data_IF_361138150652
#
_entry.id   IF_361138150652
#
_cell.length_a   1.000
_cell.length_b   1.000
_cell.length_c   1.000
_cell.angle_alpha   90.00
_cell.angle_beta   90.00
_cell.angle_gamma   90.00
#
_symmetry.space_group_name_H-M   'P 1'
#
loop_
_entity.id
_entity.type
_entity.pdbx_description
1 polymer ?
#
# COMPACT_ATOMS: atom_id res chain seq x y z
N UNK A 1 -29.20 3.21 10.17
CA UNK A 1 -29.54 2.80 10.78
C UNK A 1 -29.11 2.54 11.31
N UNK A 2 -29.14 2.36 11.66
CA UNK A 2 -29.18 2.14 12.33
C UNK A 2 -28.35 1.41 13.51
N UNK A 3 -28.47 1.83 12.50
CA UNK A 3 -27.78 0.95 13.32
C UNK A 3 -27.12 0.78 14.43
N UNK A 4 -27.08 1.18 15.05
CA UNK A 4 -26.84 1.19 16.50
C UNK A 4 -27.26 0.03 17.17
N UNK A 5 -28.35 -0.84 16.15
CA UNK A 5 -28.88 -1.41 17.77
C UNK A 5 -27.99 -2.63 17.78
N UNK A 6 -26.68 -2.21 17.62
CA UNK A 6 -26.08 -3.56 17.89
C UNK A 6 -24.92 -3.22 19.20
N UNK A 7 -24.64 -3.78 20.13
CA UNK A 7 -24.10 -2.67 21.03
C UNK A 7 -22.49 -3.20 20.84
N UNK A 8 -21.33 -3.16 21.18
CA UNK A 8 -19.94 -2.99 20.31
C UNK A 8 -19.55 -2.18 19.78
N UNK A 9 -18.29 -2.62 19.18
CA UNK A 9 -18.06 -1.50 17.96
C UNK A 9 -16.85 -3.12 17.39
N UNK A 10 -16.33 -1.99 15.80
CA UNK A 10 -15.54 -2.64 15.19
C UNK A 10 -14.23 -2.30 14.97
N UNK A 11 -13.12 -2.80 15.50
CA UNK A 11 -12.26 -2.20 15.46
C UNK A 11 -11.13 -2.85 14.40
N UNK A 12 -10.49 -2.15 13.73
CA UNK A 12 -9.76 -2.26 12.40
C UNK A 12 -7.94 -2.30 12.84
N UNK A 13 -7.64 -3.12 12.85
CA UNK A 13 -5.99 -3.39 13.02
C UNK A 13 -5.53 -2.10 11.72
N UNK A 14 -3.90 -1.67 12.09
CA UNK A 14 -3.68 -0.99 11.54
C UNK A 14 -2.65 -1.70 10.09
N UNK A 15 -2.21 -2.93 11.16
CA UNK A 15 -1.92 -4.06 9.95
C UNK A 15 -3.08 -4.33 9.16
N UNK A 16 -3.79 -4.53 9.27
CA UNK A 16 -5.30 -4.87 7.70
C UNK A 16 -5.17 -4.19 6.86
N UNK A 17 -4.71 -2.79 7.08
CA UNK A 17 -5.04 -1.49 6.29
C UNK A 17 -3.80 -1.67 5.30
N UNK A 18 -2.86 -1.81 5.95
CA UNK A 18 -1.04 -1.69 5.54
C UNK A 18 -1.28 -3.44 4.14
N UNK A 19 -1.87 -4.48 4.90
CA UNK A 19 -2.06 -5.63 4.20
C UNK A 19 -3.12 -5.22 2.70
N UNK A 20 -3.95 -4.26 3.03
CA UNK A 20 -5.08 -4.08 1.85
C UNK A 20 -4.42 -3.14 0.93
N UNK A 21 -3.34 -2.63 1.71
CA UNK A 21 -2.69 -1.39 0.48
C UNK A 21 -1.82 -2.31 0.13
N UNK A 22 -0.83 -3.08 0.42
CA UNK A 22 0.09 -3.88 -0.21
C UNK A 22 -0.42 -4.83 -1.42
N UNK A 23 -1.56 -5.58 -1.07
CA UNK A 23 -2.08 -6.54 -1.75
C UNK A 23 -2.89 -5.41 -2.96
N UNK A 24 -3.34 -4.33 -2.80
CA UNK A 24 -3.71 -3.64 -3.99
C UNK A 24 -2.67 -3.37 -5.26
N UNK A 25 -1.36 -2.43 -4.15
CA UNK A 25 -0.53 -1.98 -5.03
C UNK A 25 -0.19 -3.37 -6.30
N UNK A 26 0.20 -4.59 -5.53
CA UNK A 26 0.64 -5.38 -6.18
C UNK A 26 -0.41 -6.10 -7.31
N UNK A 27 -1.65 -5.56 -7.32
CA UNK A 27 -2.27 -5.95 -8.13
C UNK A 27 -2.37 -5.10 -9.74
N UNK A 28 -1.67 -4.01 -9.25
CA UNK A 28 -1.55 -3.23 -10.61
C UNK A 28 -0.46 -3.48 -11.63
N UNK A 29 -0.49 -3.76 -12.50
CA UNK A 29 0.39 -4.38 -13.72
C UNK A 29 1.47 -3.25 -13.58
N UNK A 30 2.46 -3.43 -13.60
CA UNK A 30 3.65 -2.63 -13.61
C UNK A 30 4.60 -2.41 -12.38
N UNK A 31 4.06 -3.20 -11.18
CA UNK A 31 4.53 -3.04 -9.75
C UNK A 31 5.13 -4.65 -10.02
N UNK A 32 6.52 -4.52 -9.38
CA UNK A 32 7.28 -5.41 -9.77
C UNK A 32 6.86 -6.12 -8.04
N UNK A 33 7.17 -5.55 -7.11
CA UNK A 33 7.25 -5.36 -5.61
C UNK A 33 7.21 -4.18 -5.32
N UNK A 34 6.76 -5.10 -3.68
CA UNK A 34 6.98 -3.75 -3.04
C UNK A 34 8.76 -3.14 -2.19
N UNK A 35 8.82 -1.87 -1.97
CA UNK A 35 10.43 -1.97 -1.87
C UNK A 35 10.71 -1.98 -0.50
N UNK A 36 11.52 -1.95 0.55
CA UNK A 36 12.38 -1.45 1.67
C UNK A 36 11.96 0.26 1.52
N UNK A 37 11.51 0.32 2.82
CA UNK A 37 11.47 1.62 3.40
C UNK A 37 12.72 2.31 3.85
N UNK A 38 12.90 3.63 2.91
CA UNK A 38 14.50 4.02 3.24
C UNK A 38 14.96 4.27 4.45
N UNK A 39 15.78 4.32 5.23
CA UNK A 39 16.30 4.49 6.40
C UNK A 39 16.47 3.45 7.25
N UNK A 40 16.30 2.29 6.86
CA UNK A 40 16.36 0.80 6.98
C UNK A 40 16.26 0.52 8.87
N UNK A 41 17.08 1.47 9.68
CA UNK A 41 16.73 0.80 10.93
C UNK A 41 15.84 0.60 11.97
N UNK A 42 14.49 0.85 11.09
CA UNK A 42 13.73 -0.15 11.50
C UNK A 42 13.62 -1.63 11.02
N UNK A 43 14.38 -1.86 10.13
CA UNK A 43 14.52 -3.21 10.05
C UNK A 43 14.91 -4.15 11.08
N UNK A 44 15.49 -3.55 12.00
CA UNK A 44 15.71 -4.85 12.97
C UNK A 44 14.81 -5.05 13.90
N UNK A 45 13.44 -4.27 13.85
CA UNK A 45 12.56 -4.32 14.23
C UNK A 45 11.14 -5.07 13.48
N UNK A 46 11.29 -4.82 12.14
CA UNK A 46 10.52 -5.27 11.28
C UNK A 46 10.08 -6.82 11.02
N UNK A 47 9.09 -7.08 11.72
CA UNK A 47 8.57 -8.85 12.32
C UNK A 47 7.81 -9.08 11.10
N UNK A 48 7.31 -8.19 9.92
CA UNK A 48 6.47 -8.62 8.84
C UNK A 48 6.78 -8.06 7.82
N UNK A 49 7.37 -8.86 7.28
CA UNK A 49 8.37 -8.55 5.72
C UNK A 49 6.84 -8.72 4.95
N UNK A 50 5.99 -9.16 5.09
CA UNK A 50 4.89 -8.42 3.78
C UNK A 50 4.36 -7.26 3.76
N UNK A 51 4.43 -6.81 5.41
CA UNK A 51 3.55 -5.31 5.57
C UNK A 51 5.37 -4.37 4.62
N UNK A 52 6.55 -4.57 4.14
CA UNK A 52 7.50 -4.08 4.06
C UNK A 52 7.00 -3.26 2.51
N UNK A 53 7.66 -1.61 3.03
CA UNK A 53 6.84 -0.77 1.87
C UNK A 53 5.27 -0.15 2.01
N UNK A 54 4.82 -0.22 3.15
CA UNK A 54 4.05 -0.08 3.93
C UNK A 54 3.88 1.15 4.50
N UNK A 55 3.22 2.27 4.82
CA UNK A 55 3.37 3.09 5.93
C UNK A 55 1.75 3.48 5.86
N UNK A 56 1.08 3.45 7.40
CA UNK A 56 -0.44 3.81 7.15
C UNK A 56 -0.50 5.15 8.42
N UNK A 57 -1.47 5.95 8.40
CA UNK A 57 -1.62 7.04 9.28
C UNK A 57 -3.04 7.07 9.24
N UNK A 58 -3.56 7.16 10.05
CA UNK A 58 -4.38 7.00 10.39
C UNK A 58 -5.04 8.20 11.18
N UNK A 59 -6.30 8.77 10.73
CA UNK A 59 -6.25 9.88 11.69
C UNK A 59 -8.24 9.87 11.66
N UNK A 60 -8.43 9.48 13.03
CA UNK A 60 -10.74 9.46 12.52
C UNK A 60 -10.76 8.42 11.86
N UNK A 61 -11.52 9.21 10.64
CA UNK A 61 -12.14 8.47 9.84
C UNK A 61 -11.15 8.38 8.34
N UNK A 62 -10.17 8.90 8.14
CA UNK A 62 -9.36 9.18 7.02
C UNK A 62 -8.15 8.63 7.34
N UNK A 63 -7.43 7.95 6.17
CA UNK A 63 -5.90 7.41 6.00
C UNK A 63 -5.48 8.06 5.16
N UNK A 64 -4.20 7.96 5.61
CA UNK A 64 -2.59 8.54 4.66
C UNK A 64 -2.34 7.12 4.61
N UNK A 65 -1.52 7.00 3.03
CA UNK A 65 -1.15 5.72 2.48
C UNK A 65 0.38 6.58 2.38
N UNK A 66 1.23 5.77 2.64
CA UNK A 66 2.47 5.72 1.92
C UNK A 66 3.09 4.23 1.46
N UNK A 67 3.20 4.57 -0.26
CA UNK A 67 4.17 3.05 -0.68
C UNK A 67 5.21 3.03 -1.04
N UNK A 68 5.70 2.17 -1.30
CA UNK A 68 7.57 2.55 -1.81
C UNK A 68 7.51 0.89 -2.57
N UNK A 69 7.60 1.17 -3.97
CA UNK A 69 7.39 -0.09 -4.67
C UNK A 69 8.33 0.31 -5.42
N UNK A 70 8.59 -0.94 -6.35
CA UNK A 70 9.56 -1.75 -7.66
C UNK A 70 8.69 -1.66 -8.98
N UNK A 71 9.52 -1.13 -9.91
CA UNK A 71 8.57 -1.14 -10.88
C UNK A 71 9.10 -2.39 -12.29
N UNK A 72 8.20 -2.66 -12.75
CA UNK A 72 9.12 -3.58 -14.06
C UNK A 72 9.25 -2.79 -14.78
N UNK A 73 10.40 -3.09 -15.51
CA UNK A 73 10.81 -2.26 -16.95
C UNK A 73 9.75 -1.90 -17.66
N UNK A 74 10.06 -1.18 -18.72
CA UNK A 74 8.96 -0.92 -19.69
C UNK A 74 7.69 -0.61 -19.72
N UNK A 75 7.39 -0.36 -18.11
CA UNK A 75 6.01 0.66 -18.37
C UNK A 75 6.35 2.09 -17.97
N UNK A 76 5.24 2.97 -18.15
CA UNK A 76 5.75 4.06 -17.75
C UNK A 76 5.30 4.46 -16.27
N UNK A 77 6.35 4.93 -15.61
CA UNK A 77 6.48 4.79 -14.14
C UNK A 77 5.19 5.91 -13.80
N UNK A 78 4.89 7.30 -13.95
CA UNK A 78 3.37 7.48 -13.99
C UNK A 78 2.46 6.96 -13.97
N UNK A 79 2.27 6.44 -15.04
CA UNK A 79 0.69 5.39 -15.24
C UNK A 79 0.37 4.50 -14.10
N UNK A 80 1.69 4.09 -13.80
CA UNK A 80 1.98 2.74 -12.88
C UNK A 80 1.49 3.55 -11.40
N UNK A 81 2.23 4.25 -10.94
CA UNK A 81 1.99 5.24 -9.94
C UNK A 81 0.41 5.62 -9.64
N UNK A 82 0.03 6.45 -10.57
CA UNK A 82 -1.43 7.01 -10.59
C UNK A 82 -2.73 5.41 -10.67
N UNK A 83 -1.76 4.38 -10.58
CA UNK A 83 -3.07 3.37 -10.42
C UNK A 83 -2.96 3.01 -9.69
N UNK A 84 -1.78 2.69 -8.69
CA UNK A 84 -1.53 2.20 -7.53
C UNK A 84 -2.77 3.30 -6.61
N UNK A 85 -2.57 4.88 -6.73
CA UNK A 85 -3.14 5.62 -6.04
C UNK A 85 -4.68 5.21 -6.27
N UNK A 86 -4.76 5.13 -7.42
CA UNK A 86 -6.21 4.59 -7.49
C UNK A 86 -6.86 3.43 -6.94
N UNK A 87 -6.36 2.43 -7.13
CA UNK A 87 -6.24 1.41 -6.22
C UNK A 87 -6.28 1.07 -4.92
N UNK A 88 -5.19 1.68 -4.53
CA UNK A 88 -5.34 1.23 -2.97
C UNK A 88 -6.07 2.28 -2.06
N UNK A 89 -6.54 3.56 -2.84
CA UNK A 89 -7.66 4.34 -2.35
C UNK A 89 -9.04 3.72 -2.39
N UNK A 90 -9.73 3.31 -3.47
CA UNK A 90 -10.64 2.44 -4.13
C UNK A 90 -10.75 0.83 -2.81
N UNK A 91 -9.67 0.38 -2.39
CA UNK A 91 -10.08 -0.94 -1.68
C UNK A 91 -10.22 -0.45 -0.22
N UNK A 92 -9.26 0.62 0.41
CA UNK A 92 -9.18 0.69 1.15
C UNK A 92 -10.99 1.85 1.50
N UNK A 93 -11.72 2.59 0.59
CA UNK A 93 -12.76 2.93 0.72
C UNK A 93 -13.43 1.98 0.74
N UNK A 94 -13.59 1.10 0.04
CA UNK A 94 -14.64 -0.02 -0.61
C UNK A 94 -14.14 -1.27 0.73
N UNK A 95 -13.59 -1.54 1.05
CA UNK A 95 -13.19 -2.79 1.97
C UNK A 95 -13.21 -2.32 3.63
N UNK A 96 -12.54 -1.56 3.83
CA UNK A 96 -13.08 -0.28 5.02
C UNK A 96 -13.91 0.49 5.62
N UNK A 97 -14.15 1.43 4.35
CA UNK A 97 -14.58 1.96 4.69
C UNK A 97 -14.28 3.49 5.30
N UNK A 98 -13.03 3.60 4.98
CA UNK A 98 -12.87 5.06 5.93
C UNK A 98 -12.12 5.77 4.44
N UNK A 99 -12.25 7.27 4.72
CA UNK A 99 -12.24 7.72 3.25
C UNK A 99 -10.31 7.81 3.30
N UNK A 100 -9.65 7.73 2.19
CA UNK A 100 -8.04 8.12 1.91
C UNK A 100 -8.23 9.33 1.79
N UNK A 101 -7.48 10.39 2.37
CA UNK A 101 -7.09 11.62 1.95
C UNK A 101 -5.70 11.65 1.02
N UNK A 102 -4.58 10.76 1.50
CA UNK A 102 -3.68 10.54 -0.03
C UNK A 102 -3.15 9.31 0.18
N UNK A 103 -2.66 8.94 -1.04
CA UNK A 103 -1.90 7.67 -1.35
C UNK A 103 -0.24 8.25 -2.10
N UNK A 104 0.91 8.40 -1.08
CA UNK A 104 1.70 8.74 -2.30
C UNK A 104 2.61 7.34 -2.63
N UNK A 105 3.15 7.27 -3.49
CA UNK A 105 3.54 6.61 -4.18
C UNK A 105 4.81 6.75 -4.46
N UNK A 106 6.03 6.06 -3.54
CA UNK A 106 7.42 6.28 -4.02
C UNK A 106 7.72 5.20 -4.76
N UNK A 107 8.47 5.77 -5.94
CA UNK A 107 9.18 4.32 -7.04
C UNK A 107 10.67 4.67 -6.62
N UNK A 108 10.69 3.36 -6.10
CA UNK A 108 12.20 3.35 -5.50
C UNK A 108 13.35 2.99 -6.22
N UNK A 109 13.32 2.05 -7.08
CA UNK A 109 13.55 0.95 -8.09
C UNK A 109 13.03 0.48 -9.60
N UNK A 110 13.52 0.08 -10.45
CA UNK A 110 13.21 -0.55 -11.48
C UNK A 110 13.90 -2.04 -11.66
N UNK A 111 13.53 -2.66 -11.41
CA UNK A 111 13.34 -4.39 -11.53
C UNK A 111 13.78 -4.93 -13.19
N UNK A 112 15.19 -4.88 -13.12
CA UNK A 112 15.90 -5.46 -14.10
C UNK A 112 15.77 -7.69 -13.80
N UNK A 113 15.36 -8.13 -14.96
CA UNK A 113 15.74 -9.47 -14.62
C UNK A 113 16.60 -10.27 -15.42
N UNK A 114 17.49 -10.39 -14.72
CA UNK A 114 19.17 -10.49 -14.94
C UNK A 114 18.98 -12.12 -15.65
N UNK A 115 17.87 -13.13 -15.25
CA UNK A 115 17.52 -13.92 -16.82
C UNK A 115 17.09 -13.60 -17.94
N UNK A 116 16.16 -12.74 -17.89
CA UNK A 116 16.15 -11.94 -19.11
C UNK A 116 17.17 -10.85 -19.70
N UNK A 117 17.93 -10.18 -18.79
CA UNK A 117 18.85 -9.57 -19.19
C UNK A 117 20.55 -10.57 -19.60
N UNK A 118 20.50 -11.53 -19.75
CA UNK A 118 20.88 -12.08 -20.49
C UNK A 118 21.40 -12.86 -21.26
#
# INVERSE_FOLDING_TARGET
MDEGTFKGKVVIAPEVLMTIARLAALSVPGVARMAAVPGGVNRLFQRRPYNEGVRIVVHEHTVRAELHVVVSPGSNMRDVAERVQHEVARAIEQMVGMDVEAVNVHIQDVEYSDAGGE
#
